data_IF_027106704619
#
_entry.id   IF_027106704619
#
_cell.length_a   1.000
_cell.length_b   1.000
_cell.length_c   1.000
_cell.angle_alpha   90.00
_cell.angle_beta   90.00
_cell.angle_gamma   90.00
#
_symmetry.space_group_name_H-M   'P 1'
#
loop_
_entity.id
_entity.type
_entity.pdbx_description
1 polymer ?
#
# COMPACT_ATOMS: atom_id res chain seq x y z
N UNK A 1 -6.18 2.51 39.59
CA UNK A 1 -6.38 0.75 40.33
C UNK A 1 -8.23 -0.06 40.40
N UNK A 2 -8.56 -0.16 39.36
CA UNK A 2 -9.78 -0.58 39.41
C UNK A 2 -9.76 -1.50 37.77
N UNK A 3 -9.66 -2.77 38.49
CA UNK A 3 -9.78 -4.01 37.49
C UNK A 3 -10.56 -4.14 36.31
N UNK A 4 -9.54 -4.62 35.24
CA UNK A 4 -10.51 -4.80 34.14
C UNK A 4 -11.10 -5.93 34.26
N UNK A 5 -12.63 -6.07 34.30
CA UNK A 5 -13.66 -7.63 34.16
C UNK A 5 -13.40 -8.19 32.50
N UNK A 6 -12.41 -8.78 32.40
CA UNK A 6 -12.62 -10.10 31.50
C UNK A 6 -13.83 -10.72 31.26
N UNK A 7 -15.06 -10.59 30.51
CA UNK A 7 -16.25 -10.90 30.10
C UNK A 7 -15.89 -12.37 29.77
N UNK A 8 -15.86 -13.49 30.11
CA UNK A 8 -15.83 -15.05 29.09
C UNK A 8 -17.95 -14.95 28.71
N UNK A 9 -17.61 -14.92 27.31
CA UNK A 9 -18.85 -15.09 26.99
C UNK A 9 -18.47 -16.00 25.77
N UNK A 10 -19.02 -17.51 26.96
CA UNK A 10 -19.73 -19.06 25.88
C UNK A 10 -20.89 -18.68 25.60
N UNK A 11 -21.02 -18.60 24.63
CA UNK A 11 -22.52 -18.46 24.20
C UNK A 11 -22.69 -19.20 22.88
N UNK A 12 -22.75 -20.59 22.51
CA UNK A 12 -23.28 -21.56 21.31
C UNK A 12 -24.91 -21.16 20.82
N UNK A 13 -24.81 -21.01 19.48
CA UNK A 13 -26.31 -20.81 19.33
C UNK A 13 -26.08 -21.63 17.93
N UNK A 14 -27.24 -22.20 17.60
CA UNK A 14 -27.23 -23.97 17.03
C UNK A 14 -27.22 -24.37 15.90
N UNK A 15 -26.76 -25.31 15.69
CA UNK A 15 -26.99 -26.04 14.27
C UNK A 15 -27.84 -26.66 13.77
N UNK A 16 -28.56 -25.82 12.92
CA UNK A 16 -29.60 -26.64 11.98
C UNK A 16 -29.09 -27.26 10.76
N UNK A 17 -28.59 -28.18 10.27
CA UNK A 17 -29.03 -28.98 9.27
C UNK A 17 -28.05 -29.25 7.76
N UNK A 18 -26.97 -30.03 8.03
CA UNK A 18 -26.99 -30.72 6.87
C UNK A 18 -26.22 -30.58 5.72
N UNK A 19 -25.02 -30.97 5.43
CA UNK A 19 -24.66 -30.82 4.60
C UNK A 19 -22.70 -31.18 4.95
N UNK A 20 -21.89 -32.25 4.42
CA UNK A 20 -20.57 -32.42 5.05
C UNK A 20 -19.73 -31.65 3.77
N UNK A 21 -18.65 -30.70 4.68
CA UNK A 21 -17.59 -30.15 4.65
C UNK A 21 -17.02 -29.51 5.73
N UNK A 22 -15.79 -29.39 6.23
CA UNK A 22 -15.36 -29.12 6.77
C UNK A 22 -15.48 -27.15 6.91
N UNK A 23 -16.44 -27.04 7.16
CA UNK A 23 -17.18 -25.34 6.83
C UNK A 23 -15.72 -24.38 7.72
N UNK A 24 -14.67 -23.81 7.12
CA UNK A 24 -13.89 -23.06 7.62
C UNK A 24 -14.77 -21.63 8.03
N UNK A 25 -15.14 -21.22 8.91
CA UNK A 25 -16.18 -20.42 9.24
C UNK A 25 -15.08 -19.43 10.01
N UNK A 26 -14.95 -18.44 9.42
CA UNK A 26 -13.22 -17.46 9.39
C UNK A 26 -14.69 -16.35 9.53
N UNK A 27 -13.34 -15.27 10.40
CA UNK A 27 -13.94 -14.31 11.39
C UNK A 27 -13.06 -13.12 11.41
N UNK A 28 -13.12 -12.32 10.92
CA UNK A 28 -12.71 -10.74 10.38
C UNK A 28 -13.13 -10.05 11.83
N UNK A 29 -12.66 -9.49 12.67
CA UNK A 29 -12.67 -8.51 13.70
C UNK A 29 -12.00 -7.54 14.02
N UNK A 30 -12.86 -6.29 14.08
CA UNK A 30 -12.32 -4.52 13.68
C UNK A 30 -12.50 -3.78 15.30
N UNK A 31 -12.37 -3.18 15.90
CA UNK A 31 -12.33 -2.50 17.12
C UNK A 31 -12.92 -1.28 16.04
N UNK A 32 -14.02 -0.37 16.39
CA UNK A 32 -14.44 0.99 15.81
C UNK A 32 -14.49 2.11 17.20
N UNK A 33 -14.79 2.99 17.06
CA UNK A 33 -14.61 3.85 17.97
C UNK A 33 -15.73 5.09 17.03
N UNK A 34 -17.15 5.04 17.83
CA UNK A 34 -18.16 6.24 17.37
C UNK A 34 -17.50 7.51 18.08
N UNK A 35 -17.76 9.52 17.78
CA UNK A 35 -17.33 10.17 18.16
C UNK A 35 -18.64 10.87 18.60
N UNK A 36 -20.02 10.70 18.49
CA UNK A 36 -21.25 10.95 18.43
C UNK A 36 -22.08 9.85 18.57
N UNK A 37 -23.52 10.30 19.64
CA UNK A 37 -24.43 9.33 19.36
C UNK A 37 -25.25 8.97 18.11
N UNK A 38 -26.08 8.05 17.54
CA UNK A 38 -26.68 7.10 16.35
C UNK A 38 -25.67 7.97 15.22
N UNK A 39 -24.54 7.25 15.34
CA UNK A 39 -23.62 6.97 14.55
C UNK A 39 -23.42 5.66 13.91
N UNK A 40 -23.65 5.89 12.44
CA UNK A 40 -23.46 4.62 11.28
C UNK A 40 -22.69 4.11 11.26
N UNK A 41 -22.41 2.99 11.50
CA UNK A 41 -21.73 2.43 10.92
C UNK A 41 -21.66 1.00 9.77
N UNK A 42 -21.15 1.14 8.53
CA UNK A 42 -21.21 -0.30 7.68
C UNK A 42 -20.35 -0.83 7.10
N UNK A 43 -20.27 -1.94 6.95
CA UNK A 43 -19.38 -2.77 6.26
C UNK A 43 -19.77 -2.74 4.84
N UNK A 44 -18.33 -1.93 3.72
CA UNK A 44 -18.70 -1.93 2.13
C UNK A 44 -18.86 -3.40 1.42
N UNK A 45 -18.25 -3.52 0.58
CA UNK A 45 -18.31 -4.99 -0.59
C UNK A 45 -17.91 -5.93 0.70
N UNK A 46 -18.56 -6.91 0.31
CA UNK A 46 -18.50 -8.03 1.01
C UNK A 46 -18.67 -9.33 0.04
N UNK A 47 -17.95 -10.18 -0.03
CA UNK A 47 -18.22 -11.35 -0.67
C UNK A 47 -18.01 -12.59 -0.02
N UNK A 48 -18.06 -13.66 -0.70
CA UNK A 48 -18.55 -14.66 -0.01
C UNK A 48 -19.56 -15.02 0.83
N UNK A 49 -19.55 -16.11 1.13
CA UNK A 49 -20.77 -16.56 2.49
C UNK A 49 -20.93 -15.85 3.50
N UNK A 50 -21.93 -15.13 4.00
CA UNK A 50 -21.78 -14.26 5.56
C UNK A 50 -22.38 -14.75 5.83
N UNK A 51 -22.70 -15.32 7.32
CA UNK A 51 -23.17 -15.87 8.24
C UNK A 51 -23.83 -15.46 8.96
N UNK A 52 -23.43 -14.23 9.39
CA UNK A 52 -23.72 -12.88 10.01
C UNK A 52 -22.83 -11.81 10.21
N UNK A 53 -23.23 -10.91 10.80
CA UNK A 53 -22.79 -9.58 11.49
C UNK A 53 -22.78 -9.47 13.29
N UNK A 54 -21.92 -9.46 13.67
CA UNK A 54 -21.78 -9.26 15.33
C UNK A 54 -21.83 -7.52 15.69
N UNK A 55 -22.46 -6.98 16.06
CA UNK A 55 -22.37 -5.66 16.29
C UNK A 55 -22.22 -4.85 17.89
N UNK A 56 -21.31 -5.82 18.40
CA UNK A 56 -20.94 -5.62 19.63
C UNK A 56 -22.31 -6.35 20.98
N UNK A 57 -22.20 -7.61 20.30
CA UNK A 57 -23.00 -8.57 20.97
C UNK A 57 -24.37 -9.06 20.33
N UNK A 58 -24.68 -7.69 19.31
CA UNK A 58 -25.85 -7.53 18.80
C UNK A 58 -25.16 -8.32 17.75
N UNK A 59 -26.30 -9.88 17.13
CA UNK A 59 -25.83 -10.77 16.06
C UNK A 59 -27.02 -10.43 15.17
N UNK A 60 -27.38 -10.33 14.04
CA UNK A 60 -28.33 -10.16 12.69
C UNK A 60 -27.20 -10.41 11.48
N UNK A 61 -28.23 -10.21 10.45
CA UNK A 61 -27.37 -10.50 8.80
C UNK A 61 -27.46 -8.83 8.23
N UNK A 62 -27.76 -7.92 8.94
CA UNK A 62 -27.29 -6.79 8.51
C UNK A 62 -26.35 -5.79 8.42
N UNK A 63 -25.69 -5.83 7.37
CA UNK A 63 -24.45 -5.16 7.17
C UNK A 63 -23.76 -3.60 7.45
N UNK A 64 -24.84 -3.04 8.18
CA UNK A 64 -24.97 -1.67 9.11
C UNK A 64 -25.47 -1.84 10.35
N UNK A 65 -25.19 -1.16 11.44
CA UNK A 65 -25.61 -0.85 12.48
C UNK A 65 -25.41 0.70 12.86
N UNK A 66 -26.30 0.66 13.43
CA UNK A 66 -26.03 2.60 14.07
C UNK A 66 -26.35 2.42 16.10
N UNK A 67 -25.30 2.90 16.26
CA UNK A 67 -24.47 2.70 17.39
C UNK A 67 -25.49 3.94 18.21
N UNK A 68 -25.96 3.94 19.44
CA UNK A 68 -26.77 4.99 19.78
C UNK A 68 -26.14 5.56 20.98
N UNK A 69 -24.74 5.02 21.27
CA UNK A 69 -23.93 5.62 22.28
C UNK A 69 -22.71 6.01 21.81
N UNK A 70 -22.01 6.98 22.42
CA UNK A 70 -20.80 7.08 22.02
C UNK A 70 -19.73 5.93 22.86
N UNK A 71 -18.86 5.33 22.24
CA UNK A 71 -17.92 4.16 22.40
C UNK A 71 -17.30 3.39 21.67
N UNK A 72 -16.52 3.02 22.01
CA UNK A 72 -15.81 1.83 21.86
C UNK A 72 -16.15 0.30 21.50
N UNK A 73 -16.60 0.02 20.62
CA UNK A 73 -17.13 -1.24 19.81
C UNK A 73 -16.39 -2.23 19.10
N UNK A 74 -16.73 -3.78 19.58
CA UNK A 74 -15.81 -4.79 19.21
C UNK A 74 -16.80 -4.92 18.17
N UNK A 75 -16.21 -5.40 16.66
CA UNK A 75 -17.64 -5.68 16.05
C UNK A 75 -17.00 -6.94 14.93
N UNK A 76 -17.92 -7.78 14.20
CA UNK A 76 -17.28 -9.11 13.84
C UNK A 76 -18.13 -8.97 12.23
N UNK A 77 -17.45 -9.55 11.28
CA UNK A 77 -17.91 -10.15 9.92
C UNK A 77 -17.61 -11.92 9.60
N UNK A 78 -18.59 -12.40 9.98
CA UNK A 78 -18.33 -13.96 10.25
C UNK A 78 -19.10 -14.86 8.99
N UNK A 79 -18.17 -15.44 8.27
CA UNK A 79 -18.11 -16.54 7.16
C UNK A 79 -17.42 -16.83 6.85
N UNK A 80 -17.51 -17.55 5.28
CA UNK A 80 -16.88 -18.00 4.12
C UNK A 80 -16.47 -16.73 3.25
N UNK A 81 -15.61 -15.74 3.75
CA UNK A 81 -15.59 -14.38 2.71
C UNK A 81 -14.25 -14.38 2.39
N UNK A 82 -14.35 -14.21 0.95
CA UNK A 82 -13.49 -14.18 0.16
C UNK A 82 -12.89 -12.69 -0.30
N UNK A 83 -13.86 -11.93 0.38
CA UNK A 83 -13.29 -10.15 -0.09
C UNK A 83 -14.41 -9.08 1.29
N UNK A 84 -13.66 -8.49 1.77
CA UNK A 84 -14.48 -7.51 2.11
C UNK A 84 -14.24 -6.08 2.45
N UNK A 85 -14.75 -4.99 2.55
CA UNK A 85 -13.82 -3.52 2.71
C UNK A 85 -14.67 -2.95 3.69
N UNK A 86 -13.86 -2.04 4.14
CA UNK A 86 -14.50 -1.31 5.76
C UNK A 86 -13.58 0.21 5.19
N UNK A 87 -14.45 1.22 4.90
CA UNK A 87 -13.90 2.39 4.53
C UNK A 87 -14.60 3.54 5.51
N UNK A 88 -14.01 3.53 7.02
CA UNK A 88 -14.67 4.49 7.87
C UNK A 88 -13.76 4.88 8.70
N UNK A 89 -13.38 6.41 9.08
CA UNK A 89 -12.75 6.35 10.04
C UNK A 89 -12.64 6.10 11.61
N UNK A 90 -13.96 5.24 11.87
CA UNK A 90 -14.49 4.89 13.33
C UNK A 90 -13.58 3.76 13.29
N UNK A 91 -12.65 2.94 12.34
CA UNK A 91 -12.19 1.81 12.52
C UNK A 91 -10.80 2.69 13.30
N UNK A 92 -10.69 1.67 14.49
CA UNK A 92 -9.73 2.37 15.11
C UNK A 92 -8.27 1.05 15.39
N UNK A 93 -8.84 -0.29 15.55
CA UNK A 93 -7.61 -1.14 15.48
C UNK A 93 -8.50 -2.26 14.53
N UNK A 94 -7.60 -2.81 14.07
CA UNK A 94 -7.81 -4.21 13.99
C UNK A 94 -7.44 -5.41 15.09
N UNK A 95 -8.09 -6.21 14.84
CA UNK A 95 -8.02 -7.56 15.69
C UNK A 95 -7.69 -8.79 15.32
N UNK A 96 -8.24 -9.13 13.84
CA UNK A 96 -8.07 -10.03 13.37
C UNK A 96 -8.77 -10.06 11.79
N UNK A 97 -8.25 -10.85 11.03
CA UNK A 97 -8.89 -10.89 9.03
C UNK A 97 -9.19 -12.18 9.56
N UNK A 98 -10.55 -12.53 8.63
CA UNK A 98 -10.83 -13.82 8.12
C UNK A 98 -9.72 -14.72 6.71
N UNK A 99 -9.33 -16.06 7.62
CA UNK A 99 -8.59 -16.45 7.13
C UNK A 99 -8.79 -17.03 5.63
N UNK A 100 -10.38 -17.30 5.41
CA UNK A 100 -10.44 -17.36 4.29
C UNK A 100 -10.64 -16.40 3.13
N UNK A 101 -9.99 -15.17 3.29
CA UNK A 101 -10.10 -13.80 2.62
C UNK A 101 -8.77 -14.25 1.45
N UNK A 102 -9.21 -14.16 0.35
CA UNK A 102 -8.16 -14.51 -0.82
C UNK A 102 -7.74 -13.15 -1.62
N UNK A 103 -8.39 -12.07 -1.74
CA UNK A 103 -7.90 -10.91 -1.79
C UNK A 103 -8.24 -9.60 -0.96
N UNK A 104 -7.53 -8.33 -0.46
CA UNK A 104 -7.38 -7.60 0.55
C UNK A 104 -7.84 -6.13 -0.57
N UNK A 105 -7.96 -6.14 -1.84
CA UNK A 105 -8.33 -4.98 -2.38
C UNK A 105 -9.44 -3.86 -1.38
N UNK A 106 -9.12 -2.93 -1.20
CA UNK A 106 -9.81 -1.65 -0.34
C UNK A 106 -9.89 -1.93 1.16
N UNK A 107 -9.33 -3.13 1.21
CA UNK A 107 -9.70 -3.98 2.61
C UNK A 107 -10.40 -2.61 4.17
N UNK A 108 -8.90 -1.87 4.53
CA UNK A 108 -8.93 -0.97 4.98
C UNK A 108 -8.87 0.15 4.29
N UNK A 109 -9.00 0.44 3.64
CA UNK A 109 -9.62 2.13 2.84
C UNK A 109 -9.64 2.89 3.78
N UNK A 110 -9.05 4.05 4.06
CA UNK A 110 -9.85 5.43 4.05
C UNK A 110 -9.86 5.29 5.62
N UNK A 111 -9.77 4.09 6.71
CA UNK A 111 -9.88 4.03 7.96
C UNK A 111 -8.64 5.22 8.43
N UNK A 112 -9.06 6.42 8.47
CA UNK A 112 -7.95 7.36 9.06
C UNK A 112 -7.44 7.54 10.29
N UNK A 113 -8.23 6.99 10.92
CA UNK A 113 -7.66 6.71 12.28
C UNK A 113 -7.08 5.67 12.96
N UNK A 114 -7.01 4.47 11.45
CA UNK A 114 -6.14 3.64 11.97
C UNK A 114 -4.83 3.91 12.25
N UNK A 115 -4.13 3.81 13.22
CA UNK A 115 -2.57 3.92 13.69
C UNK A 115 -1.60 2.62 13.90
N UNK A 116 -2.10 1.58 13.81
CA UNK A 116 -1.28 0.72 13.88
C UNK A 116 -1.60 -0.87 12.99
N UNK A 117 -0.81 -1.35 12.48
CA UNK A 117 -1.37 -3.07 11.64
C UNK A 117 -0.80 -4.20 12.97
N UNK A 118 -1.57 -4.87 13.46
CA UNK A 118 -1.15 -5.81 13.99
C UNK A 118 -0.18 -7.23 13.41
N UNK A 119 1.16 -7.49 14.15
CA UNK A 119 2.08 -8.46 13.97
C UNK A 119 1.09 -9.81 13.47
N UNK A 120 1.35 -9.96 12.01
CA UNK A 120 1.06 -11.43 11.62
C UNK A 120 -0.31 -10.77 10.99
N UNK A 121 -0.74 -9.87 10.89
CA UNK A 121 -2.14 -10.05 9.83
C UNK A 121 -2.79 -10.71 9.03
N UNK A 122 -1.88 -10.84 7.84
CA UNK A 122 -2.32 -11.79 6.96
C UNK A 122 -1.41 -13.29 6.89
N UNK A 123 -0.66 -13.84 8.15
CA UNK A 123 -0.16 -14.84 8.22
C UNK A 123 -1.09 -16.10 8.00
N UNK A 124 -2.48 -16.25 8.35
CA UNK A 124 -2.90 -17.24 7.97
C UNK A 124 -3.97 -17.25 6.13
N UNK A 125 -3.50 -16.21 5.07
CA UNK A 125 -3.98 -15.64 4.16
C UNK A 125 -3.30 -15.83 3.17
N UNK A 126 -2.50 -17.23 3.27
CA UNK A 126 -1.93 -17.59 2.32
C UNK A 126 -2.02 -17.94 0.61
N UNK A 127 -2.99 -17.33 0.19
CA UNK A 127 -4.04 -17.52 -1.12
C UNK A 127 -4.62 -16.02 -1.07
N UNK A 128 -4.14 -15.55 -0.55
CA UNK A 128 -4.22 -13.82 -0.91
C UNK A 128 -3.27 -13.36 -2.07
N UNK A 129 -4.13 -12.79 -2.93
CA UNK A 129 -3.51 -12.64 -4.58
C UNK A 129 -3.19 -10.97 -5.08
N UNK A 130 -4.34 -10.23 -3.93
CA UNK A 130 -4.19 -8.41 -4.19
C UNK A 130 -4.25 -7.94 -2.68
N UNK A 131 -2.98 -7.00 -2.62
CA UNK A 131 -3.46 -6.05 -1.57
C UNK A 131 -3.49 -4.38 -2.31
N UNK A 132 -3.95 -4.59 -3.23
CA UNK A 132 -3.96 -3.19 -3.87
C UNK A 132 -5.52 -2.29 -2.79
N UNK A 133 -4.67 -1.10 -2.48
CA UNK A 133 -5.75 0.36 -1.92
C UNK A 133 -5.59 -0.22 -0.71
N UNK A 134 -5.59 -1.66 0.08
CA UNK A 134 -5.44 -2.23 1.38
C UNK A 134 -5.81 -1.04 2.38
N UNK A 135 -4.42 -0.30 2.69
CA UNK A 135 -4.50 0.67 3.63
C UNK A 135 -4.26 2.32 3.02
N UNK A 136 -4.68 2.12 1.79
CA UNK A 136 -4.87 3.43 0.79
C UNK A 136 -6.01 4.76 2.02
N UNK A 137 -5.12 5.76 2.04
CA UNK A 137 -6.03 6.91 3.33
C UNK A 137 -6.13 6.55 4.47
N UNK A 138 -5.27 5.61 5.07
CA UNK A 138 -5.05 5.59 6.36
C UNK A 138 -3.97 6.83 7.05
N UNK A 139 -4.19 7.47 6.75
CA UNK A 139 -3.39 8.90 7.13
C UNK A 139 -2.82 9.25 8.73
N UNK A 140 -3.79 8.04 9.92
CA UNK A 140 -2.70 8.08 10.90
C UNK A 140 -1.69 7.08 11.07
N UNK A 141 -1.68 6.18 9.86
CA UNK A 141 -0.81 4.61 10.37
C UNK A 141 0.70 5.24 10.48
N UNK A 142 1.04 5.01 11.48
CA UNK A 142 2.78 5.30 11.89
C UNK A 142 3.72 4.79 11.44
N UNK A 143 3.48 3.19 11.25
CA UNK A 143 4.52 1.90 10.81
C UNK A 143 4.00 0.34 10.23
N UNK A 144 4.78 0.06 9.64
CA UNK A 144 4.09 -1.32 8.80
C UNK A 144 5.14 -2.27 9.71
N UNK A 145 4.03 -3.01 10.41
CA UNK A 145 4.95 -4.70 11.08
C UNK A 145 5.66 -5.06 10.12
N UNK A 146 7.45 -5.72 10.41
CA UNK A 146 8.29 -6.41 9.99
C UNK A 146 7.30 -7.80 9.91
N UNK A 147 8.03 -8.13 8.23
CA UNK A 147 6.84 -9.11 7.87
C UNK A 147 5.44 -9.20 7.51
N UNK A 148 5.30 -8.30 7.06
CA UNK A 148 3.69 -8.16 7.01
C UNK A 148 3.39 -8.80 6.29
N UNK A 149 3.98 -8.90 5.18
CA UNK A 149 3.47 -9.85 3.86
C UNK A 149 4.13 -11.41 3.50
N UNK A 150 4.66 -11.57 4.38
CA UNK A 150 6.06 -12.55 4.35
C UNK A 150 5.21 -14.15 3.81
N UNK A 151 4.10 -14.50 4.10
CA UNK A 151 3.28 -15.57 4.44
C UNK A 151 2.19 -15.06 2.99
N UNK A 152 2.03 -14.07 2.13
CA UNK A 152 1.28 -13.75 1.03
C UNK A 152 2.39 -14.10 0.04
N UNK A 153 2.62 -15.22 -0.27
CA UNK A 153 3.77 -15.28 -1.61
C UNK A 153 2.79 -14.99 -3.65
N UNK A 154 1.59 -15.47 -3.11
CA UNK A 154 0.82 -15.59 -4.48
C UNK A 154 0.23 -13.81 -5.01
N UNK A 155 0.53 -13.13 -3.90
CA UNK A 155 0.02 -11.67 -4.17
C UNK A 155 0.91 -11.27 -5.60
N UNK A 156 0.20 -10.55 -6.70
CA UNK A 156 0.11 -9.53 -7.52
C UNK A 156 0.31 -8.57 -7.86
N UNK A 157 -0.42 -7.59 -6.84
CA UNK A 157 -0.92 -6.21 -6.88
C UNK A 157 -1.04 -5.85 -5.21
N UNK A 158 -0.18 -4.77 -5.50
CA UNK A 158 0.39 -3.67 -4.20
C UNK A 158 -0.01 -2.45 -4.57
N UNK A 159 -0.45 -2.48 -5.72
CA UNK A 159 -0.53 -1.09 -6.31
C UNK A 159 -1.72 -0.14 -5.36
N UNK A 160 -1.70 1.31 -4.95
CA UNK A 160 -2.04 1.90 -3.97
C UNK A 160 -1.76 1.04 -2.43
N UNK A 161 -1.50 0.18 -2.11
CA UNK A 161 -1.75 -0.75 -0.94
C UNK A 161 -1.17 0.91 0.53
N UNK A 162 0.03 1.36 0.27
CA UNK A 162 -0.33 2.20 1.46
C UNK A 162 -0.63 4.08 0.73
N UNK A 163 -0.97 4.16 0.24
CA UNK A 163 -1.34 5.51 -0.58
C UNK A 163 -1.71 6.49 0.49
N UNK A 164 -1.77 7.68 0.50
CA UNK A 164 -1.94 8.65 1.36
C UNK A 164 -1.74 8.26 3.15
N UNK A 165 -0.90 7.68 3.37
CA UNK A 165 -0.57 7.54 4.58
C UNK A 165 0.52 8.20 5.35
N UNK A 166 0.35 9.76 5.60
CA UNK A 166 0.73 10.74 5.80
C UNK A 166 1.78 10.68 7.30
N UNK A 167 1.50 9.70 8.21
CA UNK A 167 2.10 9.71 8.96
C UNK A 167 2.77 8.37 8.87
N UNK A 168 3.04 7.72 8.21
CA UNK A 168 3.65 6.70 7.84
C UNK A 168 5.43 7.07 7.31
N UNK A 169 6.42 7.08 9.05
CA UNK A 169 7.59 7.51 9.13
C UNK A 169 8.67 6.40 8.19
N UNK A 170 8.62 5.18 7.64
CA UNK A 170 9.62 4.56 7.55
C UNK A 170 8.41 3.00 7.36
N UNK A 171 9.48 2.42 6.08
CA UNK A 171 9.21 1.20 5.24
C UNK A 171 10.09 0.38 6.37
N UNK A 172 9.40 -1.05 6.78
CA UNK A 172 10.42 -2.14 6.90
C UNK A 172 11.10 -2.32 6.03
N UNK A 173 12.97 -2.78 6.03
CA UNK A 173 13.58 -3.47 5.51
C UNK A 173 12.88 -5.37 5.01
N UNK A 174 13.06 -5.43 3.73
CA UNK A 174 12.43 -6.43 3.07
C UNK A 174 11.09 -6.68 3.48
N UNK A 175 10.23 -5.57 3.45
CA UNK A 175 8.86 -5.74 3.39
C UNK A 175 7.98 -6.81 1.80
N UNK A 176 9.12 -7.03 0.79
CA UNK A 176 8.14 -7.25 -0.43
C UNK A 176 8.98 -8.73 -0.63
N UNK A 177 10.09 -9.54 0.32
CA UNK A 177 11.12 -9.82 0.21
C UNK A 177 10.69 -11.26 -0.31
N UNK A 178 8.87 -11.53 0.38
CA UNK A 178 8.44 -12.97 -0.22
C UNK A 178 7.45 -13.00 -1.42
N UNK A 179 7.13 -11.75 -1.87
CA UNK A 179 6.07 -11.70 -2.62
C UNK A 179 6.94 -11.35 -4.27
N UNK A 180 7.60 -12.66 -4.97
CA UNK A 180 8.09 -12.79 -5.86
C UNK A 180 7.30 -12.59 -7.30
N UNK A 181 6.01 -12.78 -7.30
CA UNK A 181 5.02 -12.80 -8.31
C UNK A 181 4.64 -11.30 -8.71
N UNK A 182 5.22 -10.48 -7.55
CA UNK A 182 4.24 -8.86 -7.55
C UNK A 182 4.57 -8.52 -9.02
N UNK A 183 3.60 -7.67 -9.69
CA UNK A 183 3.97 -7.11 -11.32
C UNK A 183 3.73 -5.75 -10.74
N UNK A 184 2.65 -5.12 -9.46
CA UNK A 184 2.64 -4.15 -9.63
C UNK A 184 2.63 -3.17 -8.26
N UNK A 185 3.36 -2.28 -8.54
CA UNK A 185 3.65 -1.19 -6.98
C UNK A 185 3.07 0.29 -7.06
N UNK A 186 2.14 0.56 -8.62
CA UNK A 186 1.89 1.76 -8.75
C UNK A 186 0.85 2.50 -7.61
N UNK A 187 1.34 3.14 -7.45
CA UNK A 187 1.08 4.70 -6.43
C UNK A 187 0.89 4.00 -4.86
N UNK A 188 1.88 2.98 -4.51
CA UNK A 188 2.05 1.94 -3.69
C UNK A 188 1.99 3.22 -2.11
N UNK A 189 3.42 3.97 -2.11
CA UNK A 189 3.82 4.89 -1.23
C UNK A 189 3.37 6.35 -1.71
N UNK A 190 2.36 6.66 -2.73
CA UNK A 190 1.69 7.81 -3.03
C UNK A 190 1.58 9.17 -1.69
N UNK A 191 2.13 10.23 -1.16
CA UNK A 191 1.22 11.08 -0.35
C UNK A 191 2.00 10.26 1.26
N UNK A 192 3.10 9.71 1.27
CA UNK A 192 3.66 9.47 2.61
C UNK A 192 4.67 9.95 2.78
N UNK A 193 4.32 11.20 3.03
CA UNK A 193 5.24 12.75 3.00
C UNK A 193 5.73 12.36 4.77
N UNK A 194 5.59 11.68 5.68
CA UNK A 194 6.78 11.57 6.55
C UNK A 194 8.26 10.70 6.27
N UNK A 195 7.87 9.94 5.23
CA UNK A 195 8.99 9.09 4.89
C UNK A 195 10.20 10.14 4.52
N UNK A 196 11.59 9.28 5.32
CA UNK A 196 12.87 10.19 4.76
C UNK A 196 13.76 9.50 4.22
N UNK A 197 13.64 8.20 4.21
CA UNK A 197 14.56 7.28 3.20
C UNK A 197 14.08 5.97 3.08
N UNK A 198 13.92 5.23 2.27
CA UNK A 198 13.77 3.78 1.56
C UNK A 198 15.05 2.85 1.92
N UNK A 199 14.58 1.98 2.43
CA UNK A 199 15.41 0.59 2.96
C UNK A 199 15.94 0.36 1.53
N UNK A 200 17.18 -0.38 1.77
CA UNK A 200 18.35 -1.04 0.75
C UNK A 200 17.46 -2.41 0.21
N UNK A 201 17.17 -2.57 -1.00
CA UNK A 201 16.93 -3.87 -1.51
C UNK A 201 15.26 -3.66 -1.24
N UNK A 202 14.89 -2.77 -0.82
CA UNK A 202 13.13 -2.53 -1.07
C UNK A 202 12.59 -3.57 -1.64
N UNK A 203 13.19 -3.48 -3.51
CA UNK A 203 12.40 -4.07 -4.42
C UNK A 203 13.29 -5.45 -4.85
N UNK A 204 14.44 -5.77 -4.16
CA UNK A 204 15.61 -6.73 -4.84
C UNK A 204 14.62 -7.91 -5.22
N UNK A 205 13.79 -8.63 -4.64
CA UNK A 205 13.31 -9.68 -4.96
C UNK A 205 12.30 -9.95 -5.83
N UNK A 206 11.36 -8.50 -6.15
CA UNK A 206 10.27 -8.39 -7.43
C UNK A 206 10.54 -8.18 -8.35
N UNK A 207 11.59 -9.34 -9.01
CA UNK A 207 11.90 -8.88 -10.02
C UNK A 207 10.75 -8.98 -11.56
N UNK A 208 9.41 -9.45 -11.21
CA UNK A 208 8.46 -9.33 -12.58
C UNK A 208 7.90 -7.97 -12.01
N UNK A 209 8.49 -7.21 -11.37
CA UNK A 209 7.11 -5.50 -11.34
C UNK A 209 7.49 -5.02 -12.84
N UNK A 210 6.26 -4.45 -13.70
CA UNK A 210 6.43 -4.21 -14.78
C UNK A 210 6.20 -2.54 -14.44
N UNK A 211 5.34 -2.44 -13.53
CA UNK A 211 4.84 -0.59 -13.20
C UNK A 211 5.08 -0.16 -11.72
N UNK A 212 5.80 1.26 -11.64
CA UNK A 212 6.63 1.66 -10.41
C UNK A 212 5.57 3.17 -10.46
N UNK A 213 4.74 3.62 -11.28
CA UNK A 213 3.98 4.96 -11.79
C UNK A 213 3.77 5.09 -10.41
N UNK A 214 3.74 6.45 -10.09
CA UNK A 214 3.65 7.26 -8.89
C UNK A 214 4.01 6.52 -7.63
N UNK A 215 4.73 5.60 -7.74
CA UNK A 215 4.84 4.73 -6.18
C UNK A 215 4.89 5.47 -4.88
N UNK A 216 6.42 6.55 -5.61
CA UNK A 216 6.53 7.55 -3.90
C UNK A 216 6.25 9.29 -4.27
N UNK A 217 5.17 9.23 -5.25
CA UNK A 217 5.00 10.78 -5.55
C UNK A 217 4.51 11.34 -4.55
N UNK A 218 5.08 13.12 -4.33
CA UNK A 218 4.47 13.42 -2.84
C UNK A 218 5.25 12.82 -1.70
N UNK A 219 6.31 12.25 -2.15
CA UNK A 219 6.99 12.11 -0.63
C UNK A 219 7.65 13.46 -0.28
N UNK A 220 7.38 14.25 0.39
CA UNK A 220 7.74 15.97 0.16
C UNK A 220 9.21 15.54 1.10
N UNK A 221 9.21 14.74 2.13
CA UNK A 221 10.31 14.73 3.14
C UNK A 221 11.46 13.50 2.65
N UNK A 222 11.66 13.07 1.75
CA UNK A 222 12.58 11.79 0.82
C UNK A 222 13.55 12.48 0.64
N UNK A 223 14.85 12.01 0.81
CA UNK A 223 16.15 13.26 0.46
C UNK A 223 16.88 12.49 -0.28
N UNK A 224 16.87 10.92 -0.49
CA UNK A 224 17.61 10.40 -1.70
C UNK A 224 16.94 9.09 -1.44
N UNK A 225 17.64 8.41 -2.57
CA UNK A 225 17.66 7.18 -3.20
C UNK A 225 19.01 6.27 -3.09
N UNK A 226 19.15 4.91 -2.80
CA UNK A 226 20.42 4.31 -2.97
C UNK A 226 20.80 3.90 -3.84
N UNK A 227 21.93 4.59 -4.42
CA UNK A 227 22.81 3.21 -5.67
C UNK A 227 22.13 1.67 -5.63
N UNK A 228 22.03 1.54 -6.84
CA UNK A 228 20.92 0.24 -7.58
C UNK A 228 19.58 0.08 -6.85
N UNK A 229 19.04 0.99 -6.21
CA UNK A 229 17.70 0.88 -5.70
C UNK A 229 16.63 0.14 -6.66
N UNK A 230 16.94 0.19 -7.88
CA UNK A 230 15.90 -0.32 -9.24
C UNK A 230 16.73 -1.37 -9.93
N UNK A 231 17.83 -1.94 -9.71
CA UNK A 231 19.01 -2.76 -10.44
C UNK A 231 18.51 -4.18 -10.77
N UNK A 232 17.04 -4.50 -9.44
CA UNK A 232 16.74 -6.23 -10.02
C UNK A 232 15.24 -6.21 -10.41
N UNK A 233 14.77 -4.87 -10.63
CA UNK A 233 13.40 -4.60 -11.62
C UNK A 233 13.63 -4.16 -13.23
N UNK A 234 14.10 -5.19 -13.90
CA UNK A 234 14.44 -5.17 -14.92
C UNK A 234 13.27 -5.01 -16.00
N UNK A 235 12.35 -6.03 -15.25
CA UNK A 235 11.20 -5.47 -16.73
C UNK A 235 10.41 -4.17 -16.40
N UNK A 236 10.45 -2.97 -15.76
CA UNK A 236 10.05 -2.26 -15.71
C UNK A 236 9.68 -1.15 -17.06
N UNK A 237 8.24 -1.00 -17.11
CA UNK A 237 8.02 -0.28 -18.29
C UNK A 237 7.07 0.51 -18.05
N UNK A 238 7.28 1.10 -16.97
CA UNK A 238 7.03 2.51 -16.32
C UNK A 238 7.55 2.86 -14.76
N UNK A 239 8.40 4.19 -14.87
CA UNK A 239 8.46 4.93 -13.68
C UNK A 239 7.79 6.57 -14.11
N UNK A 240 6.57 6.63 -14.64
CA UNK A 240 5.88 7.88 -14.68
C UNK A 240 5.41 8.77 -13.63
N UNK A 241 5.64 9.86 -13.00
CA UNK A 241 5.64 10.39 -11.90
C UNK A 241 6.24 9.77 -10.44
N UNK A 242 7.45 8.42 -10.45
CA UNK A 242 7.44 8.00 -9.42
C UNK A 242 7.88 8.84 -8.57
N UNK A 243 8.80 10.00 -9.03
CA UNK A 243 8.84 10.61 -7.25
C UNK A 243 8.80 11.98 -7.67
N UNK A 244 8.03 12.34 -8.44
CA UNK A 244 6.84 13.29 -8.90
C UNK A 244 6.86 14.92 -6.99
N UNK A 245 7.41 15.45 -7.09
CA UNK A 245 7.11 16.07 -5.93
C UNK A 245 7.98 15.75 -4.39
N UNK A 246 8.88 14.84 -4.65
CA UNK A 246 9.82 14.57 -3.83
C UNK A 246 10.58 15.57 -3.03
N UNK A 247 10.25 16.58 -2.83
CA UNK A 247 10.64 18.16 -2.63
C UNK A 247 11.89 18.32 -1.70
N UNK A 248 12.38 17.51 -1.17
CA UNK A 248 13.62 17.32 -0.10
C UNK A 248 14.25 16.48 -0.83
N UNK A 249 14.56 15.74 -2.20
CA UNK A 249 15.49 14.90 -3.16
C UNK A 249 16.71 16.21 -2.89
N UNK A 250 17.85 15.50 -2.79
CA UNK A 250 18.61 16.61 -3.15
C UNK A 250 19.77 16.15 -4.31
N UNK A 251 20.10 14.54 -3.82
CA UNK A 251 20.68 13.86 -5.18
C UNK A 251 19.47 12.40 -5.64
N UNK A 252 20.14 12.30 -6.68
CA UNK A 252 19.97 11.00 -7.02
C UNK A 252 21.18 10.36 -7.76
N UNK A 253 21.27 8.74 -7.45
CA UNK A 253 22.76 7.79 -8.05
C UNK A 253 22.28 8.08 -9.75
N UNK A 254 23.76 8.25 -9.84
CA UNK A 254 23.99 9.11 -11.46
C UNK A 254 23.61 7.42 -12.46
N UNK A 255 23.42 6.03 -12.19
CA UNK A 255 23.19 4.59 -12.25
C UNK A 255 21.63 4.27 -12.36
N UNK A 256 21.03 5.05 -11.75
CA UNK A 256 19.74 5.00 -10.98
C UNK A 256 19.05 3.28 -12.18
N UNK A 257 18.81 3.81 -13.60
CA UNK A 257 18.30 3.80 -14.47
C UNK A 257 18.58 2.14 -15.26
N UNK A 258 20.44 2.01 -14.70
CA UNK A 258 21.19 1.41 -15.56
C UNK A 258 20.63 -0.27 -15.81
N UNK A 259 19.74 -0.60 -15.55
CA UNK A 259 19.31 -2.32 -16.04
C UNK A 259 18.16 -2.08 -16.13
N UNK A 260 17.16 -0.51 -15.95
CA UNK A 260 15.62 -0.87 -15.85
C UNK A 260 15.93 -0.67 -17.93
N UNK A 261 16.21 -1.57 -18.81
CA UNK A 261 15.95 -1.50 -20.07
C UNK A 261 15.05 -1.34 -21.03
N UNK A 262 13.88 -2.26 -20.52
CA UNK A 262 12.43 -1.97 -21.00
C UNK A 262 11.27 -0.94 -20.45
N UNK A 263 12.00 0.34 -20.06
CA UNK A 263 10.71 1.33 -19.72
C UNK A 263 10.78 2.29 -21.03
N UNK A 264 9.74 2.33 -21.55
CA UNK A 264 8.95 3.21 -22.32
C UNK A 264 8.32 4.87 -21.42
N UNK A 265 7.73 4.72 -20.39
CA UNK A 265 7.74 6.08 -19.84
C UNK A 265 8.34 6.60 -18.57
N UNK A 266 9.10 7.39 -18.29
CA UNK A 266 9.94 8.61 -17.64
C UNK A 266 8.83 10.13 -17.70
N UNK A 267 7.61 10.62 -17.88
CA UNK A 267 7.34 11.38 -17.85
C UNK A 267 6.91 11.95 -16.56
N UNK A 268 7.82 12.85 -16.14
CA UNK A 268 7.27 13.84 -14.81
C UNK A 268 8.01 12.85 -13.91
N UNK A 269 8.80 11.76 -14.04
CA UNK A 269 9.46 10.94 -12.98
C UNK A 269 9.97 11.43 -11.64
N UNK A 270 10.74 13.03 -12.13
CA UNK A 270 11.47 13.71 -10.89
C UNK A 270 10.57 15.09 -11.13
N UNK A 271 9.40 15.52 -11.46
CA UNK A 271 9.06 16.93 -11.46
C UNK A 271 8.72 17.27 -9.91
N UNK A 272 8.46 18.40 -10.08
CA UNK A 272 9.01 19.53 -8.60
C UNK A 272 9.44 18.89 -7.88
N UNK A 273 10.39 18.18 -8.29
CA UNK A 273 11.60 17.61 -7.13
C UNK A 273 13.12 19.51 -7.32
N UNK A 274 12.34 20.32 -6.41
CA UNK A 274 13.08 21.32 -6.30
C UNK A 274 14.32 21.43 -5.67
N UNK A 275 14.85 20.41 -5.12
CA UNK A 275 16.24 20.72 -4.23
C UNK A 275 17.35 20.05 -5.23
N UNK A 276 16.84 19.03 -6.13
CA UNK A 276 17.69 17.91 -6.66
C UNK A 276 18.81 19.21 -7.75
N UNK A 277 20.16 18.41 -7.34
CA UNK A 277 21.22 19.04 -7.91
C UNK A 277 21.98 18.01 -8.85
N UNK A 278 21.20 17.13 -8.94
CA UNK A 278 21.89 16.02 -9.80
C UNK A 278 21.06 15.36 -10.49
N UNK A 279 21.79 14.54 -11.69
CA UNK A 279 20.12 13.63 -12.61
C UNK A 279 20.96 12.70 -13.14
N UNK A 280 19.95 11.99 -12.91
CA UNK A 280 20.29 9.88 -13.52
C UNK A 280 20.99 10.24 -15.12
N UNK A 281 22.07 9.42 -15.08
CA UNK A 281 22.88 9.55 -16.51
C UNK A 281 23.25 8.28 -16.86
N UNK A 282 21.80 7.18 -16.94
CA UNK A 282 22.20 5.62 -17.40
C UNK A 282 23.25 5.47 -18.31
N UNK A 283 24.22 4.75 -17.87
CA UNK A 283 25.46 4.73 -18.63
C UNK A 283 26.21 5.51 -19.57
N UNK A 284 25.98 6.40 -18.34
CA UNK A 284 26.80 7.87 -18.63
C UNK A 284 25.90 9.02 -19.65
N UNK A 285 25.26 8.21 -20.27
CA UNK A 285 23.85 9.25 -21.15
C UNK A 285 23.09 10.30 -19.90
N UNK A 286 22.60 11.40 -21.17
CA UNK A 286 21.34 12.11 -20.63
C UNK A 286 20.11 11.23 -20.98
N UNK A 287 19.25 11.20 -19.56
CA UNK A 287 17.76 10.75 -19.97
C UNK A 287 17.22 10.80 -21.11
N UNK A 288 17.42 12.09 -22.08
CA UNK A 288 16.75 12.25 -23.21
C UNK A 288 17.57 11.82 -24.23
N UNK A 289 18.64 11.04 -24.22
CA UNK A 289 19.33 10.67 -25.18
C UNK A 289 19.79 8.77 -25.25
N UNK A 290 19.02 8.24 -24.29
CA UNK A 290 19.04 7.16 -24.39
C UNK A 290 18.14 6.04 -24.83
N UNK A 291 17.25 6.35 -25.58
CA UNK A 291 15.90 5.99 -26.68
C UNK A 291 17.11 5.24 -27.58
N UNK A 292 16.83 3.83 -28.34
CA UNK A 292 17.76 3.10 -29.00
C UNK A 292 19.21 2.50 -28.83
N UNK A 293 19.70 3.14 -27.83
CA UNK A 293 21.00 2.44 -26.85
C UNK A 293 20.80 1.43 -25.96
N UNK A 294 21.82 0.65 -25.55
CA UNK A 294 22.10 -0.14 -25.23
C UNK A 294 20.86 -0.85 -25.01
N UNK A 295 20.24 -1.54 -25.87
CA UNK A 295 19.12 -2.46 -25.87
C UNK A 295 17.34 -1.64 -25.45
N UNK A 296 17.65 -0.45 -25.57
CA UNK A 296 16.44 0.17 -24.84
C UNK A 296 15.21 0.32 -26.03
N UNK A 297 14.07 0.63 -25.74
CA UNK A 297 13.37 1.35 -26.68
C UNK A 297 13.40 2.17 -27.66
N UNK A 298 12.77 2.88 -29.03
CA UNK A 298 13.53 3.41 -29.87
C UNK A 298 12.40 5.02 -29.57
N UNK A 299 11.38 4.69 -28.71
CA UNK A 299 10.76 6.00 -28.20
C UNK A 299 10.38 5.24 -26.76
N UNK A 300 10.90 6.34 -26.16
CA UNK A 300 10.74 6.66 -24.67
C UNK A 300 10.13 7.95 -24.35
N UNK A 301 8.84 8.37 -23.13
CA UNK A 301 8.49 9.64 -22.90
C UNK A 301 9.73 10.20 -21.86
N UNK A 302 10.02 10.92 -22.27
CA UNK A 302 10.65 11.92 -20.93
C UNK A 302 9.67 13.36 -20.99
N UNK A 303 8.49 13.36 -20.98
CA UNK A 303 8.12 14.48 -21.07
C UNK A 303 7.81 15.09 -19.41
N UNK A 304 8.52 16.12 -18.97
CA UNK A 304 8.00 17.47 -17.90
C UNK A 304 8.81 16.20 -16.88
N UNK A 305 9.77 15.26 -17.30
CA UNK A 305 10.74 14.70 -16.56
C UNK A 305 11.37 15.39 -15.31
N UNK A 306 11.92 16.56 -15.68
CA UNK A 306 12.52 17.36 -14.56
C UNK A 306 11.57 18.79 -14.48
N UNK A 307 10.37 18.64 -14.77
CA UNK A 307 9.69 19.59 -14.25
C UNK A 307 9.76 20.73 -13.11
N UNK A 308 9.99 21.95 -13.08
CA UNK A 308 10.05 22.63 -12.10
C UNK A 308 11.46 22.44 -10.73
N UNK A 309 12.76 21.60 -11.51
CA UNK A 309 13.26 21.38 -10.78
C UNK A 309 14.83 22.33 -11.33
N UNK A 310 14.60 23.83 -10.93
CA UNK A 310 15.44 24.82 -10.87
C UNK A 310 16.70 24.76 -10.12
N UNK A 311 16.87 23.87 -9.80
CA UNK A 311 18.80 23.60 -8.80
C UNK A 311 18.78 22.51 -9.81
N UNK A 312 18.62 22.26 -10.90
CA UNK A 312 20.07 20.99 -11.47
C UNK A 312 20.56 22.03 -12.61
N UNK A 313 21.75 21.46 -12.29
CA UNK A 313 22.75 22.32 -13.10
C UNK A 313 21.99 21.95 -14.89
N UNK A 314 22.10 23.09 -15.45
CA UNK A 314 22.03 23.84 -16.75
C UNK A 314 20.44 24.24 -17.00
N UNK A 315 19.60 24.03 -15.75
CA UNK A 315 18.25 24.01 -16.06
C UNK A 315 17.63 24.32 -17.09
N UNK A 316 18.08 26.02 -17.20
CA UNK A 316 17.71 26.76 -18.37
C UNK A 316 17.79 26.48 -20.07
N UNK A 317 19.00 25.16 -20.05
CA UNK A 317 19.49 24.58 -21.10
C UNK A 317 18.99 23.47 -21.17
N UNK A 318 18.08 22.71 -20.60
CA UNK A 318 17.24 21.36 -20.82
C UNK A 318 16.71 21.19 -21.89
N UNK A 319 16.46 20.32 -22.68
CA UNK A 319 15.75 20.20 -24.02
C UNK A 319 13.77 20.95 -23.24
N UNK A 320 13.22 21.26 -24.36
CA UNK A 320 11.41 21.85 -23.60
C UNK A 320 11.05 20.83 -23.42
N UNK A 321 10.69 19.75 -23.94
CA UNK A 321 9.99 18.54 -23.55
C UNK A 321 10.33 17.92 -22.11
N UNK A 322 11.23 17.83 -21.63
CA UNK A 322 12.05 17.02 -20.14
C UNK A 322 12.03 18.71 -19.05
N UNK A 323 11.73 19.55 -19.34
CA UNK A 323 11.99 20.99 -18.07
C UNK A 323 10.10 21.08 -17.98
#
# INVERSE_FOLDING_TARGET
MNSVTFWHLGHSLPVSGGGGGSDVVGETIIEITTTRPNQLFAWGAVEGSVNYYDWNGIVNNDSSHVFKEVGTYIIKLVGNITHFSVSSPLVTNIIKVSNTVTTFEDSFAFCSNLRSIPEGLFDQNVNATSFKSCFSGCRSLTSIPVGLFDKNVNVTDFSGCFNVCESLASIPAGLFDKNVNVTDFSSCFVSCSKLTSLPVGLFDKNVNVTDFSYCFNSCYRLVAIHDGFFDKNVNVVSFKNCFSFCSAFYSVPVGLFDKNIHVTDFSVCFAYCSNLTNRPKPNGLEMWQIAGTNGRPDSIDFTGLFTNCFRLPDYNSLPSSVK
#
